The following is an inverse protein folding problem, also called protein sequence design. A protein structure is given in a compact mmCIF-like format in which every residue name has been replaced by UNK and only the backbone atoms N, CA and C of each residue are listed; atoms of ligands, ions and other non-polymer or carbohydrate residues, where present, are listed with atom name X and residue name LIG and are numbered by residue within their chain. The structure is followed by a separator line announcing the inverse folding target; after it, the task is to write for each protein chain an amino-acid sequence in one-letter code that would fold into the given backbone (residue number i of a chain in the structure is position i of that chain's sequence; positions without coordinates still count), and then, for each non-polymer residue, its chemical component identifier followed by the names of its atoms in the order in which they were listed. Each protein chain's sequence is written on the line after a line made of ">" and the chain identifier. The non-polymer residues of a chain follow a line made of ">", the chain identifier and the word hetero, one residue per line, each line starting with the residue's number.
data_IF_046515336661
#
_entry.id   IF_046515336661
#
_cell.length_a   1.000
_cell.length_b   1.000
_cell.length_c   1.000
_cell.angle_alpha   90.00
_cell.angle_beta   90.00
_cell.angle_gamma   90.00
#
_symmetry.space_group_name_H-M   'P 1'
#
loop_
_entity.id
_entity.type
_entity.pdbx_description
1 polymer ?
#
# COMPACT_ATOMS: atom_id res chain seq x y z
N UNK A 1 3.86 -0.78 -24.51
CA UNK A 1 2.70 0.03 -24.49
C UNK A 1 2.76 1.39 -23.77
N UNK A 2 2.65 2.63 -23.99
CA UNK A 2 2.49 3.42 -23.70
C UNK A 2 0.95 4.91 -23.91
N UNK A 3 1.02 5.75 -23.26
CA UNK A 3 0.35 6.82 -23.51
C UNK A 3 1.03 7.64 -24.68
N UNK A 4 0.66 8.77 -25.03
CA UNK A 4 1.54 9.90 -25.56
C UNK A 4 2.03 10.33 -24.38
N UNK A 5 2.18 11.57 -24.22
CA UNK A 5 3.41 12.73 -23.05
C UNK A 5 2.22 12.81 -22.56
N UNK A 6 1.39 14.15 -23.21
CA UNK A 6 0.16 14.32 -23.08
C UNK A 6 -1.05 14.04 -22.19
N UNK A 7 -1.61 12.70 -22.97
CA UNK A 7 -2.69 11.93 -22.19
C UNK A 7 -1.94 11.08 -20.96
N UNK A 8 -0.81 11.11 -20.97
CA UNK A 8 -0.02 10.29 -19.70
C UNK A 8 -0.65 11.45 -18.57
N UNK A 9 0.00 12.91 -18.98
CA UNK A 9 -0.18 13.79 -17.59
C UNK A 9 -1.79 14.04 -17.82
N UNK A 10 -2.40 13.75 -18.30
CA UNK A 10 -3.77 13.92 -18.52
C UNK A 10 -4.48 12.97 -17.44
N UNK A 11 -4.27 12.13 -17.92
CA UNK A 11 -4.21 10.42 -17.35
C UNK A 11 -4.17 10.85 -15.54
N UNK A 12 -2.83 11.59 -15.29
CA UNK A 12 -2.48 11.87 -13.69
C UNK A 12 -3.46 12.87 -13.17
N UNK A 13 -3.65 13.61 -13.89
CA UNK A 13 -4.45 15.02 -13.43
C UNK A 13 -5.93 14.56 -12.70
N UNK A 14 -6.17 13.54 -13.98
CA UNK A 14 -7.64 12.67 -13.45
C UNK A 14 -7.48 11.80 -12.64
N UNK A 15 -6.42 11.09 -11.94
CA UNK A 15 -6.25 10.59 -10.56
C UNK A 15 -5.66 11.35 -9.45
N UNK A 16 -5.23 12.50 -9.65
CA UNK A 16 -4.94 13.39 -8.80
C UNK A 16 -6.39 14.06 -8.05
N UNK A 17 -7.10 14.47 -9.06
CA UNK A 17 -8.74 14.90 -9.15
C UNK A 17 -9.24 13.71 -7.89
N UNK A 18 -9.43 12.31 -8.22
CA UNK A 18 -10.05 11.34 -8.09
C UNK A 18 -9.84 11.11 -6.14
N UNK A 19 -8.30 10.98 -5.91
CA UNK A 19 -7.23 10.90 -5.11
C UNK A 19 -7.42 12.14 -4.04
N UNK A 20 -7.83 13.29 -4.65
CA UNK A 20 -8.00 14.36 -3.62
C UNK A 20 -9.52 14.22 -3.07
N UNK A 21 -10.55 13.48 -3.89
CA UNK A 21 -11.68 13.53 -3.06
C UNK A 21 -12.03 12.14 -1.88
N UNK A 22 -11.45 11.33 -2.59
CA UNK A 22 -11.25 9.69 -2.00
C UNK A 22 -10.55 9.56 -0.93
N UNK A 23 -9.21 9.68 -1.17
CA UNK A 23 -8.08 9.09 -0.54
C UNK A 23 -7.43 10.84 -0.47
N UNK A 24 -7.72 11.87 0.53
CA UNK A 24 -7.06 12.61 0.79
C UNK A 24 -5.66 12.66 1.72
N UNK A 25 -5.54 11.46 2.32
CA UNK A 25 -4.33 11.34 3.26
C UNK A 25 -2.89 10.91 2.54
N UNK A 26 -3.30 10.31 0.59
CA UNK A 26 -2.41 10.34 0.18
C UNK A 26 -1.74 12.08 -0.93
N UNK A 27 -0.90 12.20 -1.16
CA UNK A 27 -0.76 13.44 -1.83
C UNK A 27 0.35 13.09 -2.91
N UNK A 28 0.37 14.04 -3.85
CA UNK A 28 1.95 13.93 -4.67
C UNK A 28 3.12 14.79 -3.86
N UNK A 29 4.30 13.79 -3.94
CA UNK A 29 5.29 14.53 -3.09
C UNK A 29 5.90 15.49 -4.19
N UNK A 30 6.15 16.58 -3.44
CA UNK A 30 6.74 17.78 -4.19
C UNK A 30 5.55 17.88 -5.26
N UNK A 31 4.49 17.87 -5.77
CA UNK A 31 3.65 18.34 -6.45
C UNK A 31 3.81 17.40 -7.68
N UNK A 32 4.89 16.43 -7.73
CA UNK A 32 4.66 15.23 -8.53
C UNK A 32 4.02 14.53 -8.87
N UNK A 33 2.87 13.97 -9.82
CA UNK A 33 1.68 13.14 -9.70
C UNK A 33 2.37 11.79 -9.61
N UNK A 34 3.73 12.09 -10.34
CA UNK A 34 4.22 10.06 -10.69
C UNK A 34 4.61 9.38 -9.24
N UNK A 35 4.72 10.52 -8.08
CA UNK A 35 4.64 9.62 -6.76
C UNK A 35 3.68 10.13 -5.88
N UNK A 36 3.26 9.43 -4.98
CA UNK A 36 2.57 9.66 -3.90
C UNK A 36 3.07 8.82 -2.76
N UNK A 37 2.93 9.69 -1.71
CA UNK A 37 2.93 9.62 -0.63
C UNK A 37 1.80 9.56 0.59
N UNK A 38 1.41 8.66 1.74
CA UNK A 38 0.31 8.54 2.31
C UNK A 38 0.61 7.66 3.59
N UNK A 39 -0.57 7.73 4.30
CA UNK A 39 -1.06 6.99 5.77
C UNK A 39 -2.42 6.34 5.50
N UNK A 40 -2.57 5.08 6.34
CA UNK A 40 -3.84 4.25 6.27
C UNK A 40 -3.54 4.15 8.00
N UNK A 41 -4.81 4.58 8.45
CA UNK A 41 -5.00 4.45 10.19
C UNK A 41 -4.99 2.58 10.19
N UNK A 42 -4.67 1.89 10.94
CA UNK A 42 -4.83 0.49 11.14
C UNK A 42 -6.19 0.31 12.15
N UNK A 43 -6.55 -0.82 11.78
CA UNK A 43 -7.69 -1.29 12.38
C UNK A 43 -7.75 -2.90 12.46
N UNK A 44 -8.55 -3.54 13.81
CA UNK A 44 -8.43 -4.67 14.72
C UNK A 44 -6.83 -5.02 14.67
N UNK A 45 -6.12 -6.08 14.70
CA UNK A 45 -5.08 -6.20 14.93
C UNK A 45 -3.93 -5.33 14.96
N UNK A 46 -4.30 -4.62 14.06
CA UNK A 46 -2.96 -3.00 13.93
C UNK A 46 -3.51 -1.80 14.45
N UNK A 47 -4.40 -1.61 15.26
CA UNK A 47 -5.57 -0.57 15.81
C UNK A 47 -4.16 -0.06 16.48
N UNK A 48 -4.66 1.52 16.30
CA UNK A 48 -3.52 2.40 17.06
C UNK A 48 -2.11 2.67 16.08
N UNK A 49 -2.19 1.74 15.11
CA UNK A 49 -1.05 2.03 14.03
C UNK A 49 -1.03 3.20 12.91
N UNK A 50 -0.23 4.10 11.95
CA UNK A 50 -0.30 4.79 11.18
C UNK A 50 0.70 4.02 10.41
N UNK A 51 0.17 3.57 9.10
CA UNK A 51 1.15 2.76 7.73
C UNK A 51 1.61 3.90 7.11
N UNK A 52 2.30 4.15 6.53
CA UNK A 52 3.34 4.98 5.51
C UNK A 52 3.39 4.00 4.38
N UNK A 53 2.94 4.46 3.54
CA UNK A 53 2.97 3.74 1.91
C UNK A 53 3.70 5.05 1.14
N UNK A 54 4.04 4.61 -0.24
CA UNK A 54 4.34 5.36 -1.60
C UNK A 54 4.00 4.38 -2.66
N UNK A 55 3.68 5.29 -3.44
CA UNK A 55 2.84 4.67 -5.16
C UNK A 55 4.05 5.82 -5.82
N UNK A 56 4.37 4.46 -6.59
CA UNK A 56 5.29 5.04 -7.47
C UNK A 56 4.94 5.06 -9.11
N UNK A 57 4.95 5.91 -9.99
CA UNK A 57 3.33 5.10 -11.12
C UNK A 57 4.74 5.55 -12.44
N UNK A 58 4.63 4.58 -12.88
CA UNK A 58 5.57 3.95 -13.93
C UNK A 58 5.39 5.14 -15.27
N UNK A 59 6.05 5.24 -16.28
CA UNK A 59 5.85 5.56 -17.79
C UNK A 59 4.45 5.28 -18.92
N UNK A 60 5.11 3.36 -18.44
CA UNK A 60 3.79 2.82 -18.78
C UNK A 60 2.52 2.79 -18.15
N UNK A 61 1.95 3.91 -17.12
CA UNK A 61 1.01 3.52 -17.01
C UNK A 61 0.03 4.20 -17.76
N UNK A 62 -1.60 3.95 -17.80
CA UNK A 62 -2.10 3.03 -16.99
C UNK A 62 -2.03 1.67 -17.37
N UNK A 63 -0.93 0.80 -18.52
CA UNK A 63 -0.89 -0.55 -18.98
C UNK A 63 -0.16 -1.16 -17.76
N UNK A 64 0.51 -0.87 -17.38
CA UNK A 64 1.35 -1.11 -16.08
C UNK A 64 0.87 -0.64 -14.62
N UNK A 65 0.69 -1.38 -13.72
CA UNK A 65 0.41 -0.79 -12.76
C UNK A 65 1.58 0.12 -11.49
N UNK A 66 0.87 0.86 -10.58
CA UNK A 66 1.78 1.30 -9.89
C UNK A 66 2.95 0.72 -9.16
N UNK A 67 3.88 0.59 -8.59
CA UNK A 67 5.13 -0.02 -7.64
C UNK A 67 4.37 0.72 -5.99
N UNK A 68 4.23 -0.07 -5.11
CA UNK A 68 4.09 0.37 -4.26
C UNK A 68 5.55 -0.24 -2.98
N UNK A 69 5.04 0.58 -2.06
CA UNK A 69 6.20 0.54 -0.86
C UNK A 69 5.65 0.77 0.22
N UNK A 70 5.38 -0.13 1.35
CA UNK A 70 5.24 -0.17 2.71
C UNK A 70 6.75 0.43 3.58
N UNK A 71 6.16 1.77 3.91
CA UNK A 71 8.05 2.40 4.44
C UNK A 71 7.13 2.41 5.79
N UNK A 72 6.26 2.27 6.23
CA UNK A 72 6.35 1.83 7.69
C UNK A 72 6.45 0.02 7.91
N UNK A 73 7.69 -0.60 8.67
CA UNK A 73 7.79 -1.98 8.89
C UNK A 73 6.28 -2.36 9.91
N UNK A 74 5.88 -3.30 9.04
CA UNK A 74 4.60 -4.07 9.57
C UNK A 74 5.01 -5.71 9.57
N UNK A 75 4.10 -6.16 10.50
CA UNK A 75 4.35 -7.78 10.97
C UNK A 75 3.46 -8.23 10.18
N UNK A 76 3.51 -8.77 9.09
CA UNK A 76 2.41 -8.86 7.98
C UNK A 76 2.97 -10.02 6.92
N UNK A 77 2.20 -11.08 6.94
CA UNK A 77 2.42 -11.92 5.76
C UNK A 77 2.92 -11.90 4.49
N UNK A 78 2.25 -11.07 4.28
CA UNK A 78 2.56 -10.09 2.46
C UNK A 78 2.72 -9.09 2.17
N UNK A 79 3.66 -8.04 3.61
CA UNK A 79 4.90 -6.97 3.66
C UNK A 79 5.75 -7.31 4.23
N UNK A 80 7.30 -7.09 3.50
CA UNK A 80 8.23 -7.39 3.76
C UNK A 80 9.72 -6.63 3.39
N UNK A 81 10.08 -5.69 3.87
CA UNK A 81 11.10 -5.39 3.59
C UNK A 81 10.41 -3.64 2.65
N UNK A 82 9.68 -3.18 3.13
CA UNK A 82 9.14 -2.34 1.89
C UNK A 82 8.27 -2.91 0.74
N UNK A 83 8.45 -4.45 0.54
CA UNK A 83 7.88 -4.78 -0.46
C UNK A 83 6.28 -5.35 0.12
N UNK A 84 5.70 -5.31 -1.40
CA UNK A 84 3.78 -5.57 -1.12
C UNK A 84 3.52 -6.68 -2.04
N UNK A 85 3.44 -7.51 -1.72
CA UNK A 85 2.40 -8.53 -2.31
C UNK A 85 0.88 -8.77 -2.52
N UNK A 86 0.35 -8.14 -3.44
CA UNK A 86 -1.43 -7.82 -3.42
C UNK A 86 -1.50 -7.64 -5.32
N UNK A 87 -2.65 -8.19 -5.59
CA UNK A 87 -2.83 -8.22 -6.44
C UNK A 87 -2.94 -7.12 -7.37
N UNK A 88 -3.76 -6.03 -7.16
CA UNK A 88 -3.68 -4.82 -7.92
C UNK A 88 -2.85 -4.34 -8.26
N UNK A 89 -1.51 -4.38 -7.50
CA UNK A 89 -0.37 -4.32 -7.83
C UNK A 89 0.82 -4.97 -9.01
N UNK A 90 -0.39 -6.35 -8.93
CA UNK A 90 0.17 -6.86 -10.19
C UNK A 90 -0.69 -7.66 -11.44
N UNK A 91 -0.85 -9.08 -11.09
CA UNK A 91 -2.14 -9.46 -12.12
C UNK A 91 -3.35 -9.42 -12.54
N UNK A 92 -3.83 -8.93 -10.59
CA UNK A 92 -5.00 -7.86 -11.33
C UNK A 92 -4.92 -6.42 -12.21
N UNK A 93 -4.32 -6.06 -11.63
CA UNK A 93 -4.39 -4.84 -12.34
C UNK A 93 -4.71 -4.39 -13.72
N UNK A 94 -5.58 -3.91 -14.03
CA UNK A 94 -6.37 -3.17 -15.72
C UNK A 94 -6.05 -1.58 -15.79
N UNK A 95 -5.99 -1.67 -17.31
CA UNK A 95 -5.79 -0.05 -17.41
C UNK A 95 -6.97 0.86 -16.84
N UNK A 96 -8.45 0.23 -16.40
CA UNK A 96 -9.31 0.28 -15.82
C UNK A 96 -9.18 0.51 -14.60
N UNK A 97 -8.28 0.21 -13.99
CA UNK A 97 -7.83 0.39 -12.40
C UNK A 97 -7.45 1.77 -11.84
N UNK A 98 -7.81 2.40 -10.87
CA UNK A 98 -6.82 3.45 -10.57
C UNK A 98 -6.35 3.58 -9.32
N UNK A 99 -5.80 4.68 -8.80
CA UNK A 99 -4.88 4.70 -7.94
C UNK A 99 -5.77 4.65 -6.28
N UNK A 100 -7.31 5.17 -6.43
CA UNK A 100 -7.84 4.62 -5.36
C UNK A 100 -8.16 3.36 -5.23
N UNK A 101 -8.79 2.33 -6.03
CA UNK A 101 -8.46 1.21 -6.00
C UNK A 101 -7.42 0.47 -5.22
N UNK A 102 -5.96 1.35 -5.64
CA UNK A 102 -4.96 0.47 -5.05
C UNK A 102 -4.60 0.73 -3.43
N UNK A 103 -5.15 1.91 -2.80
CA UNK A 103 -5.44 2.61 -1.73
C UNK A 103 -6.33 1.29 -0.55
N UNK A 104 -7.31 1.38 -1.43
CA UNK A 104 -8.30 0.58 -0.65
C UNK A 104 -8.25 -1.03 -0.75
N UNK A 105 -7.27 -1.36 -1.83
CA UNK A 105 -7.06 -2.42 -1.95
C UNK A 105 -5.75 -2.99 -0.05
N UNK A 106 -5.20 -1.81 -0.40
CA UNK A 106 -4.16 -1.78 0.44
C UNK A 106 -4.81 -1.97 1.95
N UNK A 107 -5.51 -1.10 2.22
CA UNK A 107 -6.21 -1.09 3.32
C UNK A 107 -7.14 -2.25 3.71
N UNK A 108 -7.53 -2.82 2.23
CA UNK A 108 -8.24 -4.35 2.84
C UNK A 108 -7.55 -5.15 3.39
N UNK A 109 -5.95 -5.64 2.36
CA UNK A 109 -4.71 -6.13 3.02
C UNK A 109 -4.69 -6.00 4.81
N UNK A 110 -4.77 -4.84 4.82
CA UNK A 110 -4.12 -4.60 6.29
C UNK A 110 -4.87 -5.52 7.18
N UNK A 111 -6.28 -5.50 7.21
CA UNK A 111 -7.52 -5.83 7.60
C UNK A 111 -7.82 -8.03 7.26
N UNK A 112 -7.16 -7.58 6.17
CA UNK A 112 -7.18 -9.58 5.77
C UNK A 112 -5.86 -10.43 5.10
N UNK A 113 -4.82 -10.33 5.75
CA UNK A 113 -4.08 -10.99 5.49
C UNK A 113 -4.38 -12.34 4.78
N UNK A 114 -2.94 -12.42 3.73
CA UNK A 114 -3.19 -13.44 3.15
C UNK A 114 -1.99 -14.70 3.09
N UNK A 115 -2.01 -15.62 3.94
CA UNK A 115 -1.13 -16.49 4.44
C UNK A 115 -0.51 -17.11 3.67
N UNK A 116 -1.63 -17.71 2.71
CA UNK A 116 -1.25 -18.43 1.27
C UNK A 116 -0.19 -18.47 0.13
N UNK A 117 0.14 -16.96 0.18
CA UNK A 117 1.32 -16.29 -1.08
C UNK A 117 1.96 -15.44 -0.23
N UNK A 118 2.59 -16.03 0.81
CA UNK A 118 3.61 -14.96 1.44
C UNK A 118 4.67 -14.38 0.83
N UNK A 119 5.18 -13.04 1.64
CA UNK A 119 6.55 -12.51 1.29
C UNK A 119 7.34 -12.80 2.64
N UNK A 120 6.50 -12.91 3.73
CA UNK A 120 6.62 -12.95 4.87
C UNK A 120 6.83 -14.49 5.34
N UNK A 121 7.47 -15.16 5.35
CA UNK A 121 6.73 -16.70 5.95
C UNK A 121 7.10 -16.82 6.61
N UNK A 122 7.44 -16.35 7.65
CA UNK A 122 7.82 -16.54 9.09
C UNK A 122 6.32 -15.95 10.04
N UNK A 123 6.18 -14.55 8.96
CA UNK A 123 4.65 -14.20 9.93
C UNK A 123 3.37 -15.06 9.30
N UNK A 124 3.44 -15.54 8.00
CA UNK A 124 2.87 -16.53 7.50
C UNK A 124 2.61 -17.51 8.06
N UNK A 125 3.19 -18.34 8.52
CA UNK A 125 3.03 -19.44 9.44
C UNK A 125 2.96 -19.02 10.96
N UNK A 126 3.29 -17.99 11.51
CA UNK A 126 2.57 -17.89 12.93
C UNK A 126 1.38 -17.62 12.56
N UNK A 127 0.55 -16.98 11.52
CA UNK A 127 -0.51 -15.98 11.48
C UNK A 127 -1.60 -17.58 11.53
N UNK A 128 -1.00 -18.84 10.61
CA UNK A 128 -1.73 -20.03 10.56
C UNK A 128 -1.75 -20.99 11.77
N UNK A 129 -0.64 -21.04 12.37
CA UNK A 129 -0.03 -22.33 13.08
C UNK A 129 -0.16 -21.61 14.69
N UNK A 130 0.29 -20.50 14.74
CA UNK A 130 0.73 -19.69 15.88
C UNK A 130 0.09 -18.27 16.34
N UNK A 131 -1.08 -17.88 16.44
CA UNK A 131 -1.87 -16.69 16.45
C UNK A 131 -1.32 -15.84 17.54
N UNK A 132 -1.25 -16.62 18.27
CA UNK A 132 -0.82 -15.63 19.67
C UNK A 132 0.75 -15.03 19.75
N UNK A 133 1.79 -15.52 18.84
CA UNK A 133 2.95 -15.01 18.67
C UNK A 133 2.57 -13.83 17.23
N UNK A 134 2.04 -14.20 16.55
CA UNK A 134 1.65 -13.51 15.44
C UNK A 134 1.21 -12.08 15.58
N UNK A 135 0.44 -12.08 16.17
CA UNK A 135 -0.47 -10.85 17.30
C UNK A 135 0.69 -9.88 18.23
N UNK A 136 1.10 -10.79 18.87
CA UNK A 136 1.83 -10.33 19.51
C UNK A 136 3.14 -9.62 18.89
N UNK A 137 3.77 -10.02 18.10
CA UNK A 137 4.70 -9.32 17.37
C UNK A 137 4.18 -8.28 16.38
N UNK A 138 2.93 -8.37 16.25
CA UNK A 138 2.41 -7.09 15.41
C UNK A 138 2.22 -5.94 16.00
N UNK A 139 1.71 -6.44 17.29
CA UNK A 139 1.25 -5.41 18.65
C UNK A 139 2.87 -4.88 18.99
N UNK A 140 4.00 -5.14 18.40
CA UNK A 140 4.88 -4.80 18.94
C UNK A 140 5.36 -3.70 17.90
N UNK A 141 5.41 -4.52 16.69
CA UNK A 141 6.10 -3.17 15.38
C UNK A 141 4.99 -2.24 14.77
N UNK A 142 3.53 -1.94 15.62
CA UNK A 142 3.02 -1.00 15.81
C UNK A 142 3.31 -0.14 16.88
N UNK A 143 3.70 -0.27 18.10
CA UNK A 143 3.55 0.29 18.93
C UNK A 143 5.66 1.02 18.66
N UNK A 144 6.50 -0.06 18.14
CA UNK A 144 7.50 0.30 17.77
C UNK A 144 7.75 1.73 16.55
N UNK A 145 7.12 1.46 15.18
CA UNK A 145 7.55 1.86 14.00
C UNK A 145 6.13 2.21 13.30
N UNK A 146 4.96 2.25 14.19
CA UNK A 146 3.55 3.17 13.36
C UNK A 146 2.71 3.82 13.83
N UNK A 147 3.49 4.80 14.85
CA UNK A 147 3.26 6.15 15.62
C UNK A 147 3.32 6.90 14.50
N UNK A 148 2.54 8.05 14.83
CA UNK A 148 2.58 9.49 14.25
C UNK A 148 3.99 10.23 14.08
N UNK A 149 4.70 10.17 15.14
CA UNK A 149 5.92 10.40 15.29
C UNK A 149 6.89 9.75 13.81
N UNK A 150 6.73 8.64 13.70
CA UNK A 150 7.38 7.83 12.53
C UNK A 150 6.96 8.54 11.17
N UNK A 151 6.32 9.45 10.71
CA UNK A 151 5.91 9.93 9.49
C UNK A 151 6.57 10.92 9.65
N UNK A 152 7.51 10.86 8.39
CA UNK A 152 8.48 11.89 8.13
C UNK A 152 8.41 12.46 7.43
#
# INVERSE_FOLDING_TARGET
>A
MELSEDDFWARLAIEAGEMKKEEPNFTPVNGDTRLWRGFLIGTGLYSGGVFQFELHIPRSFPFKPPKGKALTPIWHPNIFKERICIGILGKDWTPASNLVDVVESLRFLLSNPNPDDPLNTTAAKEFKNNRNEFERKAKLYVEKYATWDSLG
#
